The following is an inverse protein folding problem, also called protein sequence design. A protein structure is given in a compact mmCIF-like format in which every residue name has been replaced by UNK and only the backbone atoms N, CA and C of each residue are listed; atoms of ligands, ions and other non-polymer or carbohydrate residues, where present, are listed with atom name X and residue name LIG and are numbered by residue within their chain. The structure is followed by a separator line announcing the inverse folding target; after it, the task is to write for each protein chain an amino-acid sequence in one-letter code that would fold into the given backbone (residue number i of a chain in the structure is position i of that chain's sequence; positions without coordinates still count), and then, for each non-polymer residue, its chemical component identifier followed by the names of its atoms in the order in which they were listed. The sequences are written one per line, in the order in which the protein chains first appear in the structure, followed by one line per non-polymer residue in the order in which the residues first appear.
data_IF_026499853356
#
_entry.id   IF_026499853356
#
_cell.length_a   1.000
_cell.length_b   1.000
_cell.length_c   1.000
_cell.angle_alpha   90.00
_cell.angle_beta   90.00
_cell.angle_gamma   90.00
#
_symmetry.space_group_name_H-M   'P 1'
#
loop_
_entity.id
_entity.type
_entity.pdbx_description
1 polymer ?
#
# COMPACT_ATOMS: atom_id res chain seq x y z
N UNK A 1 3.79 5.89 8.81
CA UNK A 1 3.96 5.13 7.91
C UNK A 1 2.59 6.16 6.50
N UNK A 2 3.03 5.92 5.37
CA UNK A 2 2.15 7.07 4.91
C UNK A 2 1.38 5.83 3.63
N UNK A 3 0.25 5.22 3.60
CA UNK A 3 -0.27 4.81 2.86
C UNK A 3 -1.18 5.57 1.75
N UNK A 4 -0.74 5.15 0.31
CA UNK A 4 -2.12 5.07 -0.51
C UNK A 4 -2.63 3.94 -0.83
N UNK A 5 -4.30 3.93 -0.41
CA UNK A 5 -4.75 2.51 -0.81
C UNK A 5 -5.76 3.04 -1.79
N UNK A 6 -5.72 2.04 -3.10
CA UNK A 6 -6.72 2.06 -4.24
C UNK A 6 -7.63 0.72 -4.35
N UNK A 7 -8.68 0.59 -4.53
CA UNK A 7 -9.59 -0.11 -4.77
C UNK A 7 -9.55 -0.38 -5.77
N UNK A 8 -9.12 -1.84 -6.31
CA UNK A 8 -8.72 -2.23 -7.66
C UNK A 8 -9.71 -3.44 -8.01
N UNK A 9 -10.02 -3.38 -9.13
CA UNK A 9 -10.30 -4.45 -9.82
C UNK A 9 -9.39 -5.63 -10.47
N UNK A 10 -8.33 -4.74 -10.32
CA UNK A 10 -7.01 -5.71 -10.77
C UNK A 10 -5.66 -5.04 -10.72
N UNK A 11 -4.73 -5.43 -10.32
CA UNK A 11 -3.72 -4.84 -10.29
C UNK A 11 -2.20 -5.55 -10.81
N UNK A 12 -1.56 -5.39 -11.01
CA UNK A 12 0.35 -6.25 -11.11
C UNK A 12 1.50 -5.36 -11.04
N UNK A 13 2.53 -5.55 -11.13
CA UNK A 13 3.77 -5.33 -10.98
C UNK A 13 4.37 -5.94 -11.75
N UNK A 14 5.03 -5.24 -12.46
CA UNK A 14 6.40 -5.79 -14.40
C UNK A 14 7.42 -5.55 -13.46
N UNK A 15 9.11 -6.32 -13.74
CA UNK A 15 10.20 -6.07 -13.51
C UNK A 15 10.64 -6.75 -14.82
N UNK A 16 12.06 -5.49 -15.50
CA UNK A 16 12.26 -5.94 -16.99
C UNK A 16 11.54 -6.71 -17.65
N UNK A 17 9.87 -6.33 -17.66
CA UNK A 17 8.60 -6.20 -19.04
C UNK A 17 8.28 -8.16 -18.69
N UNK A 18 8.43 -8.13 -17.31
CA UNK A 18 8.08 -9.45 -16.40
C UNK A 18 7.20 -9.20 -15.19
N UNK A 19 5.58 -9.70 -15.31
CA UNK A 19 4.97 -9.99 -13.98
C UNK A 19 5.67 -10.79 -13.11
N UNK A 20 6.16 -9.83 -11.82
CA UNK A 20 6.30 -10.17 -10.47
C UNK A 20 5.29 -10.63 -9.87
N UNK A 21 4.09 -9.88 -10.00
CA UNK A 21 2.97 -9.91 -8.69
C UNK A 21 2.11 -9.14 -9.68
N UNK A 22 0.54 -10.25 -9.12
CA UNK A 22 -0.87 -9.85 -9.41
C UNK A 22 -1.51 -10.06 -8.54
N UNK A 23 -2.40 -9.32 -8.87
CA UNK A 23 -3.52 -9.72 -8.22
C UNK A 23 -5.80 -9.58 -8.28
N UNK A 24 -6.16 -10.15 -8.61
CA UNK A 24 -7.29 -9.85 -8.84
C UNK A 24 -8.23 -9.10 -8.23
N UNK A 25 -9.49 -8.63 -7.37
CA UNK A 25 -10.23 -7.80 -6.92
C UNK A 25 -9.91 -7.54 -5.46
N UNK A 26 -9.52 -6.32 -5.38
CA UNK A 26 -8.94 -6.31 -3.84
C UNK A 26 -8.11 -4.87 -3.80
N UNK A 27 -7.23 -4.69 -3.09
CA UNK A 27 -6.62 -3.44 -2.78
C UNK A 27 -4.72 -3.12 -3.25
N UNK A 28 -4.75 -2.10 -3.99
CA UNK A 28 -3.11 -1.69 -4.48
C UNK A 28 -2.78 -1.33 -3.44
N UNK A 29 -1.63 -1.12 -2.72
CA UNK A 29 -1.04 -0.78 -1.54
C UNK A 29 0.17 0.73 -1.86
N UNK A 30 0.23 1.43 -1.71
CA UNK A 30 1.74 2.69 -2.12
C UNK A 30 2.11 2.44 -0.87
N UNK A 31 3.44 2.48 -0.22
CA UNK A 31 3.95 2.14 1.17
C UNK A 31 5.27 2.94 1.48
N UNK A 32 4.74 4.21 2.05
CA UNK A 32 5.80 4.66 2.31
C UNK A 32 6.19 4.47 4.09
N UNK A 33 7.55 4.45 4.52
CA UNK A 33 8.03 3.98 5.45
C UNK A 33 9.06 5.20 6.06
N UNK A 34 8.54 6.01 7.02
CA UNK A 34 8.98 7.40 7.82
C UNK A 34 9.71 6.69 8.57
N UNK A 35 11.05 8.04 9.10
CA UNK A 35 12.31 7.70 10.26
C UNK A 35 11.55 6.87 11.63
N UNK A 36 10.39 7.84 11.91
CA UNK A 36 9.82 7.69 12.92
C UNK A 36 8.47 6.47 13.32
N UNK A 37 8.89 5.71 12.40
CA UNK A 37 7.90 4.68 12.26
C UNK A 37 7.96 3.72 13.20
N UNK A 38 7.13 3.01 14.38
CA UNK A 38 7.41 2.00 15.39
C UNK A 38 6.41 0.90 14.49
N UNK A 39 6.73 0.11 15.87
CA UNK A 39 5.59 -1.30 15.52
C UNK A 39 4.27 -1.06 16.09
N UNK A 40 3.68 0.14 16.51
CA UNK A 40 2.36 0.53 16.75
C UNK A 40 1.66 1.10 15.11
N UNK A 41 3.10 1.51 14.62
CA UNK A 41 2.57 2.08 13.47
C UNK A 41 2.00 1.36 12.52
N UNK A 42 3.05 -0.07 12.45
CA UNK A 42 2.62 -1.06 12.07
C UNK A 42 1.22 -2.06 12.14
N UNK A 43 1.20 -1.65 13.35
CA UNK A 43 -0.08 -2.38 13.77
C UNK A 43 -1.41 -1.96 13.64
N UNK A 44 -1.13 -0.65 13.58
CA UNK A 44 -2.61 0.08 12.91
C UNK A 44 -2.74 0.21 11.64
N UNK A 45 -1.72 0.35 10.75
CA UNK A 45 -1.84 0.19 9.67
C UNK A 45 -2.57 -1.09 9.04
N UNK A 46 -2.25 -2.33 9.58
CA UNK A 46 -2.61 -3.58 9.21
C UNK A 46 -4.02 -4.11 9.50
N UNK A 47 -4.39 -3.43 10.49
CA UNK A 47 -5.76 -3.44 11.15
C UNK A 47 -6.82 -2.38 10.14
N UNK A 48 -5.96 -1.41 10.38
CA UNK A 48 -7.20 -0.63 9.45
C UNK A 48 -7.71 -1.38 7.87
N UNK A 49 -6.53 -1.40 7.13
CA UNK A 49 -6.29 -1.59 6.00
C UNK A 49 -7.20 -3.08 5.85
N UNK A 50 -7.10 -4.39 6.74
CA UNK A 50 -7.48 -5.25 6.43
C UNK A 50 -9.36 -5.29 6.94
N UNK A 51 -9.62 -4.31 7.26
CA UNK A 51 -10.91 -4.13 7.91
C UNK A 51 -11.55 -2.87 7.54
N UNK A 52 -11.15 -2.21 6.39
CA UNK A 52 -11.78 -0.87 6.30
C UNK A 52 -12.79 -1.35 5.03
N UNK A 53 -13.49 -0.72 5.28
CA UNK A 53 -15.03 -1.01 4.79
C UNK A 53 -15.52 0.19 3.48
N UNK A 54 -14.56 -0.55 2.36
CA UNK A 54 -14.73 0.35 1.16
C UNK A 54 -15.03 -0.41 0.04
N UNK A 55 -15.61 -2.05 0.27
CA UNK A 55 -15.92 -2.67 -1.01
C UNK A 55 -17.96 -2.20 -0.94
N UNK A 56 -18.39 -2.31 -2.05
CA UNK A 56 -19.91 -2.17 -1.81
C UNK A 56 -20.27 -3.71 -1.45
N UNK A 57 -21.41 -3.42 -0.70
CA UNK A 57 -22.24 -4.76 -0.17
C UNK A 57 -23.20 -4.79 -1.58
N UNK A 58 -24.56 -5.41 -1.26
CA UNK A 58 -25.37 -6.16 -2.54
C UNK A 58 -26.50 -4.80 -2.15
N UNK A 59 -26.42 -3.93 -1.37
CA UNK A 59 -26.72 -2.43 -1.79
C UNK A 59 -26.68 -1.51 -2.25
N UNK A 60 -25.26 -1.59 -2.74
CA UNK A 60 -24.20 -0.59 -3.36
C UNK A 60 -23.60 0.29 -2.08
N UNK A 61 -23.46 -0.21 -1.31
CA UNK A 61 -23.36 0.77 -0.06
C UNK A 61 -21.73 0.47 0.39
N UNK A 62 -21.05 1.54 0.53
CA UNK A 62 -19.42 0.72 0.88
C UNK A 62 -19.50 0.25 2.58
N UNK A 63 -19.84 -0.96 2.74
CA UNK A 63 -20.01 -1.76 4.04
C UNK A 63 -19.52 -3.15 4.25
N UNK A 64 -18.12 -3.43 2.92
CA UNK A 64 -17.38 -4.50 3.34
C UNK A 64 -15.66 -4.00 2.96
N UNK A 65 -14.84 -5.16 4.05
CA UNK A 65 -13.68 -4.67 4.01
C UNK A 65 -13.48 -6.11 2.71
N UNK A 66 -11.78 -5.87 2.63
CA UNK A 66 -11.04 -6.89 1.72
C UNK A 66 -11.07 -8.51 2.01
N UNK A 67 -11.01 -7.98 3.48
CA UNK A 67 -11.15 -9.95 4.04
C UNK A 67 -12.60 -10.35 3.44
N UNK A 68 -13.58 -9.01 4.31
CA UNK A 68 -14.92 -9.59 3.30
C UNK A 68 -15.33 -10.51 1.99
N UNK A 69 -14.63 -9.46 1.06
CA UNK A 69 -14.99 -10.24 -0.29
C UNK A 69 -14.22 -10.96 -0.36
N UNK A 70 -12.98 -11.63 0.35
CA UNK A 70 -11.97 -12.53 -0.10
C UNK A 70 -11.05 -11.71 -0.84
N UNK A 71 -10.89 -10.30 -0.77
CA UNK A 71 -10.05 -10.21 -1.86
C UNK A 71 -8.38 -10.19 -1.48
N UNK A 72 -7.88 -9.22 -2.29
CA UNK A 72 -6.00 -9.98 -2.36
C UNK A 72 -5.68 -8.19 -2.27
N UNK A 73 -4.41 -8.10 -1.87
CA UNK A 73 -3.91 -7.11 -1.77
C UNK A 73 -2.42 -7.24 -2.44
N UNK A 74 -2.38 -5.86 -3.50
CA UNK A 74 -0.96 -6.05 -3.86
C UNK A 74 -0.17 -4.82 -3.16
N UNK A 75 1.30 -4.82 -2.42
CA UNK A 75 1.70 -4.13 -1.61
C UNK A 75 3.10 -3.55 -2.61
N UNK A 76 3.06 -2.37 -2.69
CA UNK A 76 4.06 -2.08 -3.11
C UNK A 76 5.12 -0.99 -2.61
N UNK A 77 6.23 -0.38 -2.35
CA UNK A 77 7.38 0.06 -1.74
C UNK A 77 7.32 1.36 -2.34
N UNK A 78 7.01 2.68 -1.81
CA UNK A 78 6.74 3.97 -2.36
C UNK A 78 7.63 4.84 -1.72
N UNK A 79 9.07 5.12 -1.29
CA UNK A 79 9.29 6.14 -0.77
C UNK A 79 8.80 7.68 -0.45
N UNK A 80 8.74 7.60 -2.31
CA UNK A 80 8.71 9.15 -2.42
C UNK A 80 7.39 9.63 -2.01
N UNK A 81 6.45 8.93 -1.28
CA UNK A 81 5.12 9.28 -0.53
C UNK A 81 5.59 10.65 0.89
N UNK A 82 7.15 10.58 0.95
CA UNK A 82 7.59 11.47 1.70
C UNK A 82 8.38 12.80 1.23
N UNK A 83 8.27 13.14 0.29
CA UNK A 83 8.35 13.74 -0.80
C UNK A 83 8.71 15.24 -0.59
N UNK A 84 9.43 15.92 -0.39
CA UNK A 84 9.11 17.51 -0.07
C UNK A 84 8.97 18.56 -1.08
N UNK A 85 8.53 19.04 -1.94
CA UNK A 85 8.03 19.66 -2.66
C UNK A 85 8.41 21.73 -2.40
N UNK A 86 8.76 21.53 -1.52
CA UNK A 86 8.12 23.18 -0.49
C UNK A 86 9.23 24.01 -1.63
N UNK A 87 10.84 23.54 -1.80
CA UNK A 87 11.51 24.40 -2.50
C UNK A 87 11.70 23.75 -4.22
N UNK A 88 11.19 24.91 -4.61
CA UNK A 88 12.38 24.64 -6.20
C UNK A 88 10.90 23.45 -6.88
N UNK A 89 11.33 22.61 -8.21
CA UNK A 89 10.91 21.99 -8.31
C UNK A 89 11.42 20.84 -8.66
N UNK A 90 12.47 20.12 -8.12
CA UNK A 90 13.25 18.74 -7.38
C UNK A 90 13.21 18.80 -6.58
N UNK A 91 11.95 17.67 -6.08
CA UNK A 91 11.79 17.15 -4.42
C UNK A 91 13.19 16.05 -4.04
N UNK A 92 12.46 16.84 -2.61
CA UNK A 92 13.44 16.28 -1.35
C UNK A 92 13.04 15.10 -1.17
N UNK A 93 13.92 14.14 -0.49
CA UNK A 93 13.23 12.76 -0.18
C UNK A 93 13.67 12.27 1.63
N UNK A 94 14.33 13.44 1.83
CA UNK A 94 15.01 12.86 3.37
C UNK A 94 14.12 12.97 4.28
N UNK A 95 12.85 13.36 4.05
CA UNK A 95 11.88 12.98 5.18
C UNK A 95 11.46 11.40 5.37
N UNK A 96 11.62 10.54 4.29
CA UNK A 96 11.63 8.97 4.28
C UNK A 96 13.03 8.13 4.76
N UNK A 97 12.57 7.37 5.80
CA UNK A 97 13.48 6.07 6.08
C UNK A 97 14.52 6.11 5.66
N UNK A 98 15.53 5.52 6.17
CA UNK A 98 17.04 5.21 5.46
C UNK A 98 16.23 3.88 4.99
N UNK A 99 16.96 3.55 3.69
CA UNK A 99 16.63 1.99 2.84
C UNK A 99 16.48 0.95 3.87
N UNK A 100 17.75 0.69 4.54
CA UNK A 100 17.68 -0.30 5.25
C UNK A 100 16.67 -0.51 6.48
N UNK A 101 16.28 0.24 6.94
CA UNK A 101 15.36 0.34 8.03
C UNK A 101 13.79 0.48 7.11
N UNK A 102 13.56 0.89 5.89
CA UNK A 102 12.32 1.15 5.52
C UNK A 102 12.17 -0.23 4.60
N UNK A 103 12.94 -1.25 4.15
CA UNK A 103 13.24 -2.37 3.52
C UNK A 103 12.80 -3.57 4.75
N UNK A 104 13.21 -3.37 5.79
CA UNK A 104 13.12 -4.33 6.91
C UNK A 104 11.94 -4.11 7.37
N UNK A 105 10.69 -2.87 7.94
CA UNK A 105 9.52 -2.74 8.76
C UNK A 105 9.28 -3.10 7.13
N UNK A 106 8.95 -2.91 5.63
CA UNK A 106 8.37 -2.71 5.12
C UNK A 106 7.94 -4.38 5.22
N UNK A 107 9.19 -5.14 4.97
CA UNK A 107 8.63 -6.99 4.86
C UNK A 107 7.85 -7.04 6.23
N UNK A 108 8.19 -6.65 7.20
CA UNK A 108 7.79 -6.94 8.34
C UNK A 108 6.05 -6.47 7.89
N UNK A 109 6.12 -5.42 7.78
CA UNK A 109 4.43 -4.96 7.70
C UNK A 109 3.42 -6.27 6.18
N UNK A 110 4.19 -6.68 5.61
CA UNK A 110 3.80 -7.39 4.20
C UNK A 110 3.34 -8.86 5.28
N UNK A 111 4.16 -9.60 5.93
CA UNK A 111 4.20 -10.50 6.81
C UNK A 111 2.95 -10.47 7.50
N UNK A 112 2.90 -9.09 8.71
CA UNK A 112 1.58 -9.19 8.78
C UNK A 112 0.34 -9.43 7.94
N UNK A 113 0.06 -8.35 7.14
CA UNK A 113 -0.64 -8.31 5.84
C UNK A 113 -0.86 -10.03 5.62
N UNK A 114 0.05 -10.40 5.47
CA UNK A 114 -0.16 -12.31 4.71
C UNK A 114 -1.15 -12.98 5.89
N UNK A 115 -0.58 -12.45 7.07
CA UNK A 115 -1.75 -13.04 8.40
C UNK A 115 -3.04 -12.92 7.97
N UNK A 116 -3.60 -12.08 7.49
CA UNK A 116 -5.51 -11.72 7.06
C UNK A 116 -5.63 -12.07 5.77
N UNK A 117 -4.98 -11.71 4.86
CA UNK A 117 -5.56 -11.84 3.59
C UNK A 117 -4.29 -11.94 2.63
N UNK A 118 -4.58 -13.08 1.24
CA UNK A 118 -3.05 -13.08 0.43
C UNK A 118 -2.60 -11.71 -0.09
N UNK A 119 -1.35 -11.54 0.17
CA UNK A 119 -0.96 -10.41 -0.65
C UNK A 119 0.26 -10.93 -1.63
N UNK A 120 0.75 -10.11 -2.55
CA UNK A 120 1.78 -9.93 -3.24
C UNK A 120 2.17 -8.97 -3.22
N UNK A 121 3.55 -8.57 -3.57
CA UNK A 121 4.60 -7.61 -3.34
C UNK A 121 5.72 -7.93 -4.60
N UNK A 122 6.10 -6.15 -4.83
CA UNK A 122 7.15 -5.84 -5.32
C UNK A 122 8.01 -6.16 -5.46
N UNK A 123 9.94 -5.37 -5.66
CA UNK A 123 11.00 -5.54 -5.24
C UNK A 123 11.11 -4.11 -4.70
N UNK A 124 11.63 -4.11 -3.32
CA UNK A 124 12.00 -2.80 -3.13
C UNK A 124 13.40 -2.59 -3.10
N UNK A 125 12.93 -1.27 -3.94
CA UNK A 125 14.24 -0.26 -4.34
C UNK A 125 14.10 -0.62 -6.01
N UNK A 126 13.59 -1.64 -6.61
CA UNK A 126 13.64 -2.14 -8.32
C UNK A 126 12.90 -0.78 -9.02
N UNK A 127 13.24 -0.95 -10.01
CA UNK A 127 12.13 -0.11 -11.28
C UNK A 127 11.22 -1.16 -11.56
N UNK A 128 10.07 -0.48 -10.98
CA UNK A 128 8.90 -1.26 -11.11
C UNK A 128 7.91 -0.77 -12.22
N UNK A 129 6.95 -1.30 -12.79
CA UNK A 129 5.86 -0.93 -13.85
C UNK A 129 4.70 -1.44 -13.12
N UNK A 130 4.00 -0.49 -12.32
CA UNK A 130 2.44 -0.63 -11.75
C UNK A 130 1.31 -0.79 -12.70
N UNK A 131 0.29 -1.61 -12.82
CA UNK A 131 -0.45 -1.36 -13.79
C UNK A 131 -1.91 -1.81 -12.50
N UNK A 132 -3.06 -0.98 -12.54
CA UNK A 132 -4.05 -1.15 -11.73
C UNK A 132 -5.51 -0.84 -12.45
N UNK A 133 -6.48 -1.38 -12.08
CA UNK A 133 -7.68 -0.50 -12.62
C UNK A 133 -8.27 0.14 -11.58
N UNK A 134 -8.12 1.52 -10.92
CA UNK A 134 -9.15 1.60 -9.84
C UNK A 134 -10.50 1.95 -10.15
N UNK A 135 -11.25 1.08 -9.51
CA UNK A 135 -12.58 0.47 -9.18
C UNK A 135 -13.20 1.87 -8.31
N UNK A 136 -13.73 2.44 -9.05
CA UNK A 136 -14.60 4.11 -8.60
C UNK A 136 -14.66 5.30 -9.11
N UNK A 137 -13.53 5.89 -9.19
CA UNK A 137 -12.27 5.70 -8.39
C UNK A 137 -12.59 5.58 -7.00
N UNK A 138 -11.65 4.47 -6.08
CA UNK A 138 -11.38 4.87 -4.66
C UNK A 138 -10.24 4.80 -4.75
N UNK A 139 -9.88 5.95 -3.59
CA UNK A 139 -8.35 6.45 -3.65
C UNK A 139 -8.15 6.83 -1.75
N UNK A 140 -7.45 6.29 -1.16
CA UNK A 140 -7.56 7.30 0.19
C UNK A 140 -6.39 6.89 0.69
N UNK A 141 -5.71 7.97 1.48
CA UNK A 141 -4.60 8.18 2.16
C UNK A 141 -4.73 8.18 3.70
N UNK A 142 -3.78 6.84 4.07
CA UNK A 142 -3.84 6.58 5.48
C UNK A 142 -2.68 6.69 6.13
N UNK A 143 -2.39 7.60 6.69
CA UNK A 143 -1.13 8.22 7.54
C UNK A 143 -1.26 7.82 9.15
N UNK A 144 -0.67 7.27 9.40
CA UNK A 144 -0.46 6.49 11.07
C UNK A 144 0.01 7.38 11.83
N UNK A 145 0.53 8.93 11.38
CA UNK A 145 0.81 9.67 12.13
C UNK A 145 -0.63 10.42 12.37
N UNK A 146 -1.46 10.43 11.95
CA UNK A 146 -2.50 11.38 11.73
C UNK A 146 -4.05 10.39 12.20
N UNK A 147 -3.84 10.13 13.40
CA UNK A 147 -5.18 9.37 14.24
C UNK A 147 -5.40 10.08 14.82
#
# INVERSE_FOLDING_TARGET
MKIIVQRVKQAQVSIDGQIHGQIKQGLLLLVGVGPEDQQEDLDYAVRKLVNMRIFSDTEGKMNLSVKDIQGEILSISQFTLFADTKKGNRPAFTGAAKPDMAEAFYQDFNRELAKEVPVETGVFGADMQVGLVNDGPVTIILDTKDR
#
